data_IF_808137748916
#
_entry.id   IF_808137748916
#
_cell.length_a   1.000
_cell.length_b   1.000
_cell.length_c   1.000
_cell.angle_alpha   90.00
_cell.angle_beta   90.00
_cell.angle_gamma   90.00
#
_symmetry.space_group_name_H-M   'P 1'
#
loop_
_entity.id
_entity.type
_entity.pdbx_description
1 polymer ?
#
# COMPACT_ATOMS: atom_id res chain seq x y z
N UNK A 1 -6.43 -37.76 -22.04
CA UNK A 1 -5.81 -37.10 -23.01
C UNK A 1 -5.95 -35.47 -21.47
N UNK A 2 -5.23 -35.26 -20.96
CA UNK A 2 -5.38 -34.32 -19.86
C UNK A 2 -6.66 -33.27 -19.98
N UNK A 3 -7.14 -32.52 -18.77
CA UNK A 3 -7.64 -31.34 -18.69
C UNK A 3 -7.45 -30.79 -17.08
N UNK A 4 -5.69 -30.31 -17.03
CA UNK A 4 -5.61 -29.40 -15.83
C UNK A 4 -6.33 -28.26 -15.75
N UNK A 5 -7.17 -28.00 -14.69
CA UNK A 5 -7.98 -27.06 -14.43
C UNK A 5 -7.95 -26.79 -12.87
N UNK A 6 -6.47 -26.70 -12.18
CA UNK A 6 -6.10 -26.14 -11.03
C UNK A 6 -6.09 -24.70 -11.14
N UNK A 7 -7.85 -23.93 -10.96
CA UNK A 7 -8.15 -22.68 -10.80
C UNK A 7 -7.47 -22.15 -9.39
N UNK A 8 -6.54 -21.71 -9.15
CA UNK A 8 -5.55 -21.53 -7.95
C UNK A 8 -6.00 -19.50 -8.12
N UNK A 9 -7.16 -19.88 -7.11
CA UNK A 9 -7.50 -18.21 -6.97
C UNK A 9 -6.33 -17.77 -5.87
N UNK A 10 -5.32 -16.75 -6.76
CA UNK A 10 -4.71 -16.12 -6.10
C UNK A 10 -5.04 -14.98 -5.23
N UNK A 11 -5.70 -15.56 -4.22
CA UNK A 11 -5.86 -14.39 -3.21
C UNK A 11 -4.97 -13.42 -3.01
N UNK A 12 -5.08 -12.64 -3.34
CA UNK A 12 -4.55 -11.07 -3.23
C UNK A 12 -4.07 -10.48 -2.03
N UNK A 13 -3.69 -11.27 -0.61
CA UNK A 13 -3.65 -11.08 0.66
C UNK A 13 -2.74 -9.53 0.83
N UNK A 14 -3.58 -8.75 1.27
CA UNK A 14 -3.14 -7.04 1.00
C UNK A 14 -1.71 -7.61 2.08
N UNK A 15 -0.64 -7.12 2.04
CA UNK A 15 0.47 -7.21 2.93
C UNK A 15 0.36 -6.30 4.09
N UNK A 16 0.48 -7.04 5.28
CA UNK A 16 0.18 -6.69 7.10
C UNK A 16 1.18 -5.52 7.34
N UNK A 17 1.06 -4.62 8.12
CA UNK A 17 2.29 -3.76 7.94
C UNK A 17 3.93 -3.90 8.35
N UNK A 18 3.44 -4.74 8.82
CA UNK A 18 4.69 -6.29 8.63
C UNK A 18 5.63 -6.83 7.39
N UNK A 19 4.51 -6.93 6.47
CA UNK A 19 4.70 -7.41 5.20
C UNK A 19 5.18 -6.31 4.26
N UNK A 20 4.49 -5.27 4.21
CA UNK A 20 4.81 -4.10 3.93
C UNK A 20 6.62 -3.46 3.85
N UNK A 21 6.97 -3.19 5.49
CA UNK A 21 7.85 -2.71 5.68
C UNK A 21 8.77 -4.04 5.37
N UNK A 22 8.72 -5.08 5.44
CA UNK A 22 10.07 -6.30 5.25
C UNK A 22 10.18 -5.55 3.49
N UNK A 23 8.90 -6.27 2.71
CA UNK A 23 9.22 -5.78 1.14
C UNK A 23 9.83 -4.07 0.53
N UNK A 24 9.63 -3.23 1.25
CA UNK A 24 10.32 -1.46 0.71
C UNK A 24 11.15 -1.85 1.79
N UNK A 25 11.91 -2.87 2.64
CA UNK A 25 13.08 -2.54 3.58
C UNK A 25 12.64 -1.50 4.56
N UNK A 26 12.08 -1.10 5.24
CA UNK A 26 11.73 0.03 6.32
C UNK A 26 11.67 -0.57 7.38
N UNK A 27 11.45 -0.41 9.05
CA UNK A 27 10.90 -0.84 9.80
C UNK A 27 9.65 -0.94 9.94
N UNK A 28 8.71 -1.37 10.81
CA UNK A 28 7.34 -1.72 10.45
C UNK A 28 6.92 0.13 11.64
N UNK A 29 7.67 0.35 12.60
CA UNK A 29 7.46 1.32 13.31
C UNK A 29 7.57 2.59 12.47
N UNK A 30 8.69 2.49 11.51
CA UNK A 30 8.11 3.63 10.30
C UNK A 30 6.84 4.00 9.27
N UNK A 31 6.72 2.39 9.15
CA UNK A 31 5.35 2.47 8.49
C UNK A 31 4.57 2.70 9.32
N UNK A 32 4.58 2.36 10.63
CA UNK A 32 3.34 2.80 12.01
C UNK A 32 3.06 5.10 12.04
N UNK A 33 4.31 5.35 12.16
CA UNK A 33 4.69 6.66 12.03
C UNK A 33 3.78 7.32 10.29
N UNK A 34 4.28 6.47 9.50
CA UNK A 34 3.53 7.41 7.99
C UNK A 34 2.27 6.94 8.15
N UNK A 35 1.70 6.18 8.38
CA UNK A 35 0.23 5.75 8.45
C UNK A 35 -0.64 6.50 9.58
N UNK A 36 0.37 7.06 10.67
CA UNK A 36 0.00 7.75 11.79
C UNK A 36 -0.22 9.47 11.62
N UNK A 37 0.54 10.01 10.10
CA UNK A 37 0.80 11.19 9.70
C UNK A 37 2.31 11.53 10.57
N UNK A 38 2.67 10.90 11.55
CA UNK A 38 4.15 11.71 12.50
C UNK A 38 5.04 11.48 11.28
N UNK A 39 5.26 10.97 10.50
CA UNK A 39 6.57 11.25 9.53
C UNK A 39 6.29 10.86 8.13
N UNK A 40 6.22 11.95 6.96
CA UNK A 40 6.42 11.73 5.73
C UNK A 40 7.83 10.73 5.21
N UNK A 41 7.64 10.20 4.66
CA UNK A 41 8.42 9.22 3.55
C UNK A 41 9.26 10.24 2.47
N UNK A 42 10.35 10.06 2.25
CA UNK A 42 10.87 10.50 1.09
C UNK A 42 10.14 10.53 -0.29
N UNK A 43 10.96 10.67 -1.34
CA UNK A 43 10.50 10.65 -2.59
C UNK A 43 10.29 8.64 -3.15
N UNK A 44 11.90 8.21 -2.50
CA UNK A 44 12.40 7.11 -2.99
C UNK A 44 11.58 5.82 -2.71
N UNK A 45 10.94 6.28 -1.22
CA UNK A 45 10.41 5.58 -0.28
C UNK A 45 8.51 5.40 -0.57
N UNK A 46 8.11 6.51 -0.73
CA UNK A 46 6.86 6.64 -1.09
C UNK A 46 6.40 5.78 -2.27
N UNK A 47 7.63 5.97 -3.52
CA UNK A 47 7.32 4.97 -4.39
C UNK A 47 7.45 3.58 -4.31
N UNK A 48 8.40 3.74 -3.65
CA UNK A 48 8.54 1.73 -3.35
C UNK A 48 7.36 1.27 -2.58
N UNK A 49 6.33 2.38 -1.49
CA UNK A 49 5.53 1.75 -0.69
C UNK A 49 4.10 1.96 -1.78
N UNK A 50 3.67 2.44 -2.89
CA UNK A 50 3.10 2.98 -4.04
C UNK A 50 3.13 1.23 -4.34
N UNK A 51 4.58 1.14 -4.81
CA UNK A 51 4.59 -0.22 -5.92
C UNK A 51 3.98 -1.07 -5.29
N UNK A 52 4.57 -1.45 -3.63
CA UNK A 52 3.92 -2.35 -3.05
C UNK A 52 2.84 -2.84 -2.88
N UNK A 53 2.15 -1.17 -2.92
CA UNK A 53 0.05 -1.35 -2.16
C UNK A 53 -0.84 -1.18 -3.56
N UNK A 54 0.22 -1.08 -4.64
CA UNK A 54 -0.67 -0.66 -5.88
C UNK A 54 -1.37 0.57 -5.69
N UNK A 55 -1.05 2.00 -5.09
CA UNK A 55 -1.49 2.81 -5.46
C UNK A 55 -0.43 4.37 -5.56
N UNK A 56 -0.54 5.26 -5.86
CA UNK A 56 0.23 6.04 -6.11
C UNK A 56 1.31 7.02 -4.79
N UNK A 57 2.23 7.33 -5.57
CA UNK A 57 3.44 7.81 -4.45
C UNK A 57 2.96 9.20 -3.63
N UNK A 58 1.81 10.14 -4.18
CA UNK A 58 1.37 11.40 -3.84
C UNK A 58 0.58 10.67 -2.55
N UNK A 59 0.13 10.34 -2.48
CA UNK A 59 -0.97 9.60 -1.46
C UNK A 59 0.48 9.56 -0.07
N UNK A 60 1.18 8.94 0.05
CA UNK A 60 2.19 8.29 0.84
C UNK A 60 2.62 9.88 1.40
N UNK A 61 3.10 10.73 -0.01
CA UNK A 61 3.79 12.10 0.68
C UNK A 61 2.86 13.23 1.30
N UNK A 62 1.72 13.79 0.25
CA UNK A 62 0.94 13.93 0.97
C UNK A 62 -0.43 13.94 1.26
N UNK A 63 -1.04 12.49 1.24
CA UNK A 63 -1.97 12.24 1.76
C UNK A 63 -2.73 11.70 3.22
N UNK A 64 -3.78 12.22 3.23
CA UNK A 64 -4.09 12.11 5.03
C UNK A 64 -3.74 10.57 5.55
N UNK A 65 -4.07 10.79 7.30
CA UNK A 65 -4.01 9.14 8.17
C UNK A 65 -4.65 7.81 7.52
N UNK A 66 -6.53 8.19 7.21
CA UNK A 66 -7.19 7.96 6.96
C UNK A 66 -7.00 7.09 5.66
N UNK A 67 -6.73 8.42 4.35
CA UNK A 67 -6.12 7.71 3.07
C UNK A 67 -5.41 6.31 2.66
N UNK A 68 -4.25 6.87 3.37
CA UNK A 68 -3.45 6.02 3.71
C UNK A 68 -4.14 4.55 4.21
N UNK A 69 -4.37 4.49 5.34
CA UNK A 69 -4.77 3.09 6.04
C UNK A 69 -5.91 2.83 5.17
N UNK A 70 -6.44 3.44 4.61
CA UNK A 70 -7.47 3.32 3.49
C UNK A 70 -6.92 2.28 2.72
N UNK A 71 -5.74 2.94 1.81
CA UNK A 71 -4.91 2.16 1.12
C UNK A 71 -4.52 0.80 1.17
N UNK A 72 -4.07 0.61 2.44
CA UNK A 72 -3.84 -0.92 2.86
C UNK A 72 -4.67 -1.57 3.22
N UNK A 73 -6.27 -1.34 3.53
CA UNK A 73 -7.15 -1.92 3.64
C UNK A 73 -8.31 -2.32 2.40
N UNK A 74 -7.91 -1.65 1.74
CA UNK A 74 -8.81 -1.90 0.38
C UNK A 74 -8.38 -2.38 -0.98
N UNK A 75 -8.32 -3.42 -1.26
CA UNK A 75 -7.96 -3.95 -2.79
C UNK A 75 -8.66 -2.81 -3.98
N UNK A 76 -7.98 -2.32 -4.56
CA UNK A 76 -7.88 -1.09 -5.22
C UNK A 76 -9.24 -0.55 -5.91
N UNK A 77 -9.59 0.81 -5.83
CA UNK A 77 -11.06 0.92 -6.35
C UNK A 77 -11.26 2.59 -5.50
N UNK A 78 -11.14 3.65 -6.23
CA UNK A 78 -11.79 4.73 -6.63
C UNK A 78 -12.21 5.95 -5.20
N UNK A 79 -11.43 6.71 -4.88
CA UNK A 79 -11.48 8.15 -4.93
C UNK A 79 -10.53 8.90 -5.34
N UNK A 80 -10.14 9.76 -5.58
CA UNK A 80 -9.43 11.20 -6.08
C UNK A 80 -10.40 11.88 -4.89
N UNK A 81 -10.47 12.25 -4.08
CA UNK A 81 -11.34 13.66 -4.29
C UNK A 81 -10.98 14.98 -4.83
N UNK A 82 -11.62 15.01 -6.07
CA UNK A 82 -11.32 16.21 -7.08
C UNK A 82 -10.84 17.61 -6.03
N UNK A 83 -9.84 18.08 -6.48
CA UNK A 83 -9.62 19.41 -6.50
C UNK A 83 -10.92 20.29 -6.78
N UNK A 84 -10.98 20.94 -5.92
CA UNK A 84 -12.08 22.27 -5.80
C UNK A 84 -11.20 23.56 -6.33
#
# INVERSE_FOLDING_TARGET
MQIKNQNVIKRYKMPTQIELAAKVKVSQSMISFILAGKRRPSWKKAKKIAEATGTNPVLWLEGSPEEMKAALSNNGGGKTPNQG
#
